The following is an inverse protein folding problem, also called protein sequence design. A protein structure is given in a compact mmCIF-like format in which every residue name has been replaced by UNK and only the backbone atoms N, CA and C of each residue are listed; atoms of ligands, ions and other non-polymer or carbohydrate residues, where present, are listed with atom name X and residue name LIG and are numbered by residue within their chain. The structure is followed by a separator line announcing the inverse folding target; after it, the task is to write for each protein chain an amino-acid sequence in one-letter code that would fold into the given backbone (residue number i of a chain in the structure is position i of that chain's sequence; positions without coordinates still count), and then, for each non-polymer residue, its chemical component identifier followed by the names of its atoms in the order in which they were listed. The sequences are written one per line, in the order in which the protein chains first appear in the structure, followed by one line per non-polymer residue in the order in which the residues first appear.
data_IF_949354447479
#
_entry.id   IF_949354447479
#
_cell.length_a   1.000
_cell.length_b   1.000
_cell.length_c   1.000
_cell.angle_alpha   90.00
_cell.angle_beta   90.00
_cell.angle_gamma   90.00
#
_symmetry.space_group_name_H-M   'P 1'
#
loop_
_entity.id
_entity.type
_entity.pdbx_description
1 polymer ?
#
# COMPACT_ATOMS: atom_id res chain seq x y z
N UNK A 1 8.92 -9.82 53.11
CA UNK A 1 9.70 -10.30 52.29
C UNK A 1 10.51 -9.68 51.70
N UNK A 2 11.24 -11.03 51.44
CA UNK A 2 12.90 -10.92 50.94
C UNK A 2 12.62 -10.61 49.49
N UNK A 3 13.32 -9.42 49.08
CA UNK A 3 13.32 -8.90 47.89
C UNK A 3 13.90 -10.05 46.93
N UNK A 4 13.12 -10.27 45.63
CA UNK A 4 13.93 -11.47 44.95
C UNK A 4 14.22 -10.68 43.78
N UNK A 5 16.14 -11.36 43.63
CA UNK A 5 16.90 -10.40 42.35
C UNK A 5 15.70 -10.94 40.98
N UNK A 6 16.03 -9.93 40.33
CA UNK A 6 15.39 -9.89 38.89
C UNK A 6 15.93 -11.46 37.98
N UNK A 7 15.29 -12.25 37.65
CA UNK A 7 16.09 -12.97 36.58
C UNK A 7 16.37 -12.02 35.37
N UNK A 8 17.50 -12.64 34.90
CA UNK A 8 17.97 -12.09 33.64
C UNK A 8 16.41 -11.96 32.72
N UNK A 9 16.43 -11.20 31.73
CA UNK A 9 15.50 -10.79 30.60
C UNK A 9 15.58 -12.30 29.90
N UNK A 10 14.52 -13.62 29.97
CA UNK A 10 14.76 -14.17 29.04
C UNK A 10 13.75 -13.99 27.71
N UNK A 11 14.35 -12.87 26.67
CA UNK A 11 14.13 -12.33 25.70
C UNK A 11 13.59 -13.91 24.69
N UNK A 12 12.17 -14.46 24.70
CA UNK A 12 11.70 -15.33 24.22
C UNK A 12 11.98 -14.69 22.91
N UNK A 13 11.80 -15.53 21.41
CA UNK A 13 11.93 -15.35 19.92
C UNK A 13 10.26 -15.39 19.59
N UNK A 14 9.93 -14.06 19.72
CA UNK A 14 8.28 -13.65 19.16
C UNK A 14 7.84 -14.13 18.28
N UNK A 15 6.92 -15.15 17.81
CA UNK A 15 5.94 -15.81 17.19
C UNK A 15 5.86 -14.45 15.59
N UNK A 16 5.88 -15.03 14.51
CA UNK A 16 5.43 -14.12 13.42
C UNK A 16 3.56 -13.56 13.97
N UNK A 17 2.91 -14.00 14.67
CA UNK A 17 1.85 -13.31 14.99
C UNK A 17 1.86 -12.35 16.03
N UNK A 18 2.75 -12.53 16.76
CA UNK A 18 3.12 -11.88 18.39
C UNK A 18 3.64 -10.32 17.39
N UNK A 19 4.46 -10.41 16.76
CA UNK A 19 5.35 -9.79 15.88
C UNK A 19 4.77 -8.44 15.14
N UNK A 20 3.33 -9.51 14.70
CA UNK A 20 2.58 -8.59 13.32
C UNK A 20 1.82 -7.81 14.85
N UNK A 21 0.71 -8.36 15.66
CA UNK A 21 0.51 -7.64 16.61
C UNK A 21 1.36 -6.02 17.20
N UNK A 22 2.58 -6.21 16.89
CA UNK A 22 3.60 -5.32 17.55
C UNK A 22 3.67 -3.87 16.64
N UNK A 23 4.06 -4.76 15.41
CA UNK A 23 3.97 -3.67 14.25
C UNK A 23 2.46 -2.85 14.03
N UNK A 24 1.33 -3.39 14.01
CA UNK A 24 0.29 -3.05 14.08
C UNK A 24 0.09 -1.68 14.82
N UNK A 25 0.07 -2.58 16.14
CA UNK A 25 0.31 -1.14 17.54
C UNK A 25 1.19 -0.18 17.22
N UNK A 26 2.66 -0.22 16.89
CA UNK A 26 3.49 0.70 16.53
C UNK A 26 2.88 1.03 15.34
N UNK A 27 2.68 1.29 14.27
CA UNK A 27 2.09 1.77 12.80
C UNK A 27 0.50 2.80 13.34
N UNK A 28 -0.22 2.12 14.15
CA UNK A 28 -1.11 3.06 14.35
C UNK A 28 -1.13 3.94 15.56
N UNK A 29 0.02 4.29 16.35
CA UNK A 29 0.78 4.88 17.15
C UNK A 29 1.63 5.92 16.05
N UNK A 30 1.84 5.30 15.15
CA UNK A 30 2.54 6.63 14.34
C UNK A 30 1.31 7.22 12.79
N UNK A 31 0.26 6.91 13.67
CA UNK A 31 -0.89 7.38 11.97
C UNK A 31 -0.81 6.81 10.92
N UNK A 32 -0.21 5.11 10.91
CA UNK A 32 -0.63 4.60 10.22
C UNK A 32 -1.98 3.87 9.80
N UNK A 33 -2.88 4.04 9.11
CA UNK A 33 -3.85 2.86 8.95
C UNK A 33 -3.31 1.49 8.29
N UNK A 34 -3.39 0.59 9.30
CA UNK A 34 -2.93 -0.71 8.67
C UNK A 34 -3.95 -1.84 9.53
N UNK A 35 -3.90 -3.30 8.74
CA UNK A 35 -4.28 -4.04 9.21
C UNK A 35 -3.18 -5.51 8.94
N UNK A 36 -4.17 -6.43 9.38
CA UNK A 36 -3.19 -8.18 9.13
C UNK A 36 -4.07 -8.35 8.04
N UNK A 37 -3.56 -9.21 7.29
CA UNK A 37 -4.31 -9.46 6.00
C UNK A 37 -4.28 -11.03 6.05
N UNK A 38 -5.44 -11.30 6.17
CA UNK A 38 -5.85 -12.83 5.71
C UNK A 38 -5.32 -13.78 4.85
N UNK A 39 -4.48 -14.55 4.83
CA UNK A 39 -3.94 -15.14 3.49
C UNK A 39 -4.10 -16.42 3.51
N UNK A 40 -4.78 -16.92 4.24
CA UNK A 40 -5.28 -18.50 4.98
C UNK A 40 -6.45 -19.02 3.65
N UNK A 41 -6.07 -20.12 3.17
CA UNK A 41 -7.25 -20.40 2.51
C UNK A 41 -8.79 -20.70 2.90
N UNK A 42 -9.75 -21.18 1.95
CA UNK A 42 -10.75 -21.13 2.42
C UNK A 42 -11.15 -22.82 2.71
N UNK A 43 -11.60 -23.24 4.08
CA UNK A 43 -11.81 -24.40 3.89
C UNK A 43 -13.10 -24.56 3.30
N UNK A 44 -13.67 -25.97 2.55
CA UNK A 44 -14.39 -26.65 2.04
C UNK A 44 -15.14 -27.60 2.95
N UNK A 45 -15.82 -27.54 3.76
CA UNK A 45 -16.74 -29.19 4.69
C UNK A 45 -17.16 -30.07 3.77
N UNK A 46 -17.74 -29.28 2.98
CA UNK A 46 -17.89 -30.82 1.94
C UNK A 46 -16.88 -31.70 1.02
N UNK A 47 -15.77 -31.17 0.46
CA UNK A 47 -15.03 -31.49 0.07
C UNK A 47 -13.78 -32.35 1.18
N UNK A 48 -13.62 -31.59 2.37
CA UNK A 48 -12.78 -31.72 3.55
C UNK A 48 -10.91 -31.13 3.09
N UNK A 49 -11.39 -29.90 2.04
CA UNK A 49 -9.94 -29.55 1.98
C UNK A 49 -10.15 -27.76 1.75
N UNK A 50 -8.98 -27.57 1.84
CA UNK A 50 -8.63 -25.77 1.22
C UNK A 50 -8.15 -25.82 0.18
N UNK A 51 -8.70 -24.59 -0.05
CA UNK A 51 -8.75 -23.86 -1.38
C UNK A 51 -8.09 -22.46 -1.58
N UNK A 52 -7.88 -21.99 -2.22
CA UNK A 52 -7.22 -20.25 -2.36
C UNK A 52 -8.63 -19.73 -3.18
N UNK A 53 -8.82 -19.00 -2.44
CA UNK A 53 -10.24 -17.67 -3.92
C UNK A 53 -9.72 -17.62 -4.46
N UNK A 54 -10.20 -17.66 -6.11
CA UNK A 54 -9.44 -17.54 -7.43
C UNK A 54 -9.34 -15.76 -7.45
N UNK A 55 -10.06 -15.15 -6.67
CA UNK A 55 -9.25 -13.54 -6.92
C UNK A 55 -8.68 -13.40 -5.90
N UNK A 56 -7.96 -14.28 -5.08
CA UNK A 56 -6.56 -13.77 -4.29
C UNK A 56 -5.38 -13.67 -4.65
N UNK A 57 -4.57 -12.81 -4.59
CA UNK A 57 -3.40 -12.44 -5.03
C UNK A 57 -2.58 -13.00 -4.24
N UNK A 58 -1.57 -13.79 -4.59
CA UNK A 58 -0.43 -14.30 -3.96
C UNK A 58 0.71 -13.69 -3.63
N UNK A 59 1.34 -13.64 -2.86
CA UNK A 59 2.45 -13.32 -2.30
C UNK A 59 2.39 -11.71 -1.59
N UNK A 60 0.97 -11.94 -1.21
CA UNK A 60 0.35 -10.82 -0.32
C UNK A 60 0.85 -10.28 0.71
N UNK A 61 1.70 -9.38 1.53
CA UNK A 61 1.82 -9.47 2.78
C UNK A 61 1.14 -9.48 4.25
N UNK A 62 1.93 -10.13 5.07
CA UNK A 62 0.84 -10.06 6.30
C UNK A 62 0.33 -9.07 7.12
N UNK A 63 0.51 -7.96 7.07
CA UNK A 63 0.19 -6.64 7.21
C UNK A 63 0.38 -5.75 5.75
N UNK A 64 -0.74 -5.25 5.30
CA UNK A 64 -1.39 -4.01 4.72
C UNK A 64 -1.67 -2.80 5.44
N UNK A 65 -1.55 -1.72 4.53
CA UNK A 65 -1.93 0.13 5.55
C UNK A 65 -1.48 0.90 4.32
N UNK A 66 -1.86 1.88 4.53
CA UNK A 66 -1.45 3.19 3.86
C UNK A 66 -1.33 4.35 4.92
N UNK A 67 -0.38 5.01 4.78
CA UNK A 67 0.43 6.34 5.32
C UNK A 67 -0.71 7.46 5.38
N UNK A 68 -1.59 7.97 6.56
CA UNK A 68 -2.30 9.25 6.13
C UNK A 68 -2.09 10.20 5.38
N UNK A 69 -0.88 10.74 5.80
CA UNK A 69 0.12 11.72 5.33
C UNK A 69 -0.05 11.75 3.77
N UNK A 70 0.59 10.97 3.28
CA UNK A 70 0.74 10.90 1.85
C UNK A 70 0.14 10.18 1.03
N UNK A 71 -0.66 9.15 1.21
CA UNK A 71 -1.45 7.83 0.60
C UNK A 71 -0.92 7.16 0.74
N UNK A 72 0.89 6.79 1.32
CA UNK A 72 1.51 5.94 0.35
C UNK A 72 1.11 4.33 0.92
N UNK A 73 1.41 3.38 0.42
CA UNK A 73 0.87 2.09 0.54
C UNK A 73 1.86 1.10 1.28
N UNK A 74 1.59 0.65 2.47
CA UNK A 74 2.18 -0.38 3.19
C UNK A 74 2.36 -1.48 3.25
N UNK A 75 3.26 -2.74 3.23
CA UNK A 75 3.63 -3.91 3.10
C UNK A 75 4.42 -4.30 3.73
N UNK A 76 3.77 -4.76 4.96
CA UNK A 76 5.45 -5.73 5.77
C UNK A 76 4.60 -7.53 5.55
N UNK A 77 5.69 -7.49 5.16
CA UNK A 77 6.04 -9.95 5.89
C UNK A 77 6.81 -9.89 6.31
N UNK A 78 6.02 -10.65 7.50
CA UNK A 78 6.80 -10.92 8.92
C UNK A 78 6.95 -12.48 8.67
N UNK A 79 8.30 -12.70 8.82
CA UNK A 79 9.11 -13.57 9.43
C UNK A 79 9.58 -13.93 10.71
N UNK A 80 9.03 -15.18 11.43
CA UNK A 80 9.57 -15.86 12.46
C UNK A 80 10.88 -17.30 12.39
N UNK A 81 12.15 -17.27 13.03
CA UNK A 81 12.77 -18.05 13.44
C UNK A 81 14.06 -18.36 11.76
N UNK A 82 13.75 -19.33 10.63
CA UNK A 82 13.99 -19.40 9.71
C UNK A 82 13.30 -19.59 9.02
N UNK A 83 12.32 -18.95 8.61
CA UNK A 83 11.40 -18.51 7.54
C UNK A 83 12.14 -17.82 6.35
N UNK A 84 11.69 -18.02 5.23
CA UNK A 84 12.06 -17.32 4.18
C UNK A 84 11.22 -16.57 3.40
N UNK A 85 10.99 -15.69 2.33
CA UNK A 85 10.31 -14.94 1.35
C UNK A 85 10.32 -16.24 0.43
N UNK A 86 8.84 -16.13 -0.25
CA UNK A 86 9.18 -17.26 -1.45
C UNK A 86 8.83 -16.22 -2.78
N UNK A 87 9.32 -16.69 -3.84
CA UNK A 87 8.70 -15.73 -5.07
C UNK A 87 8.16 -14.72 -5.11
N UNK A 88 6.64 -15.40 -5.16
CA UNK A 88 5.79 -14.46 -5.28
C UNK A 88 5.68 -13.64 -4.24
N UNK A 89 6.18 -13.18 -2.61
CA UNK A 89 6.12 -12.22 -1.63
C UNK A 89 7.56 -11.41 -2.11
N UNK A 90 8.66 -11.54 -2.95
CA UNK A 90 9.62 -10.85 -3.42
C UNK A 90 8.94 -10.08 -4.67
N UNK A 91 7.92 -10.74 -5.62
CA UNK A 91 7.87 -10.02 -6.57
C UNK A 91 6.38 -9.03 -6.22
N UNK A 92 5.44 -9.08 -5.27
CA UNK A 92 4.40 -8.77 -5.08
C UNK A 92 5.49 -6.78 -4.16
N UNK A 93 6.26 -7.43 -3.56
CA UNK A 93 6.99 -6.51 -2.50
C UNK A 93 7.98 -5.08 -3.81
N UNK A 94 8.53 -5.75 -4.69
CA UNK A 94 8.85 -5.05 -5.83
C UNK A 94 8.26 -4.46 -6.37
N UNK A 95 7.10 -4.90 -6.75
CA UNK A 95 6.19 -4.07 -7.83
C UNK A 95 5.39 -2.74 -6.80
N UNK A 96 5.63 -3.21 -5.46
CA UNK A 96 4.64 -1.82 -4.51
C UNK A 96 6.18 -1.17 -4.15
N UNK A 97 7.40 -1.84 -3.94
CA UNK A 97 8.60 -0.63 -4.33
C UNK A 97 8.24 0.74 -5.14
N UNK A 98 8.20 0.05 -6.96
CA UNK A 98 8.07 0.37 -7.94
C UNK A 98 7.17 1.45 -8.04
N UNK A 99 6.06 0.72 -7.82
CA UNK A 99 4.96 1.89 -7.29
C UNK A 99 4.87 2.87 -6.54
N UNK A 100 6.27 3.15 -6.19
CA UNK A 100 6.47 4.38 -4.54
C UNK A 100 5.97 4.29 -3.23
N UNK A 101 5.18 2.57 -3.00
CA UNK A 101 4.75 2.02 -1.86
C UNK A 101 6.31 1.80 -0.97
N UNK A 102 6.04 1.55 0.32
CA UNK A 102 6.98 1.00 1.59
C UNK A 102 6.54 0.07 1.77
N UNK A 103 7.53 -1.57 0.77
CA UNK A 103 7.81 -2.64 1.22
C UNK A 103 8.38 -2.50 2.69
N UNK A 104 8.48 -3.63 3.40
CA UNK A 104 9.03 -4.17 4.54
C UNK A 104 8.94 -5.63 4.50
N UNK A 105 10.55 -6.13 5.37
CA UNK A 105 10.14 -7.72 5.66
C UNK A 105 10.85 -7.42 7.07
N UNK A 106 10.02 -7.90 7.98
CA UNK A 106 10.09 -7.87 9.55
C UNK A 106 10.88 -9.23 9.66
N UNK A 107 11.74 -9.69 10.58
CA UNK A 107 12.21 -10.81 11.33
C UNK A 107 12.05 -10.61 12.56
N UNK A 108 11.85 -9.50 12.93
CA UNK A 108 11.87 -8.70 14.65
C UNK A 108 11.06 -7.75 14.43
N UNK A 109 9.65 -7.43 15.71
CA UNK A 109 9.30 -5.74 16.01
C UNK A 109 10.94 -4.82 16.03
N UNK A 110 11.57 -5.07 16.31
CA UNK A 110 13.00 -3.90 16.49
C UNK A 110 13.61 -3.55 15.03
N UNK A 111 13.37 -4.99 14.22
CA UNK A 111 14.25 -4.44 13.33
C UNK A 111 13.33 -3.89 12.25
N UNK A 112 12.06 -3.91 12.10
CA UNK A 112 10.97 -3.69 11.42
C UNK A 112 10.77 -1.64 11.79
N UNK A 113 10.77 -1.57 13.30
CA UNK A 113 10.95 -0.19 13.86
C UNK A 113 11.87 0.16 13.81
N UNK A 114 13.08 -0.18 13.55
CA UNK A 114 14.73 1.26 12.87
C UNK A 114 14.45 1.31 11.86
N UNK A 115 14.00 0.21 10.82
CA UNK A 115 13.89 0.22 8.82
C UNK A 115 12.98 1.09 9.41
N UNK A 116 11.37 1.81 9.42
CA UNK A 116 10.96 2.48 9.83
C UNK A 116 11.25 3.78 10.23
N UNK A 117 12.12 3.82 11.40
CA UNK A 117 12.58 5.03 12.11
C UNK A 117 13.31 5.64 11.01
N UNK A 118 14.71 4.90 10.36
CA UNK A 118 16.26 5.23 9.91
C UNK A 118 15.00 5.42 8.39
N UNK A 119 14.19 5.32 7.93
CA UNK A 119 13.74 5.97 6.86
C UNK A 119 12.56 7.42 7.18
N UNK A 120 12.69 7.72 8.35
CA UNK A 120 11.91 8.70 8.67
C UNK A 120 10.39 8.70 7.95
N UNK A 121 9.76 7.62 8.18
CA UNK A 121 8.58 7.42 7.64
C UNK A 121 7.21 7.79 8.52
N UNK A 122 7.91 8.23 9.74
CA UNK A 122 6.80 8.99 11.12
C UNK A 122 6.54 10.57 10.78
N UNK A 123 8.13 10.92 9.60
CA UNK A 123 8.50 12.41 9.98
C UNK A 123 7.25 12.63 9.04
N UNK A 124 6.03 14.15 9.41
CA UNK A 124 5.53 14.69 8.98
C UNK A 124 6.32 15.13 7.80
N UNK A 125 6.45 15.10 6.15
CA UNK A 125 7.03 15.94 5.07
C UNK A 125 6.40 17.25 6.05
N UNK A 126 7.41 18.54 6.60
CA UNK A 126 7.38 20.16 5.87
C UNK A 126 6.66 20.09 5.26
N UNK A 127 6.07 21.17 5.26
CA UNK A 127 5.38 21.77 4.09
C UNK A 127 6.62 22.73 2.96
N UNK A 128 6.89 22.24 2.01
CA UNK A 128 8.29 22.43 1.26
C UNK A 128 8.17 24.10 0.87
N UNK A 129 7.05 25.10 1.30
CA UNK A 129 6.80 26.27 1.28
C UNK A 129 7.26 27.04 2.14
N UNK A 130 6.67 26.77 3.44
CA UNK A 130 6.58 27.42 4.71
C UNK A 130 7.48 26.39 5.60
N UNK A 131 8.04 25.16 5.86
CA UNK A 131 8.90 24.52 6.72
C UNK A 131 7.95 24.43 8.22
N UNK A 132 6.27 24.78 8.03
CA UNK A 132 5.94 24.59 9.21
C UNK A 132 5.02 23.16 9.47
N UNK A 133 4.55 22.78 10.13
CA UNK A 133 3.94 21.73 10.38
C UNK A 133 2.57 21.60 10.27
N UNK A 134 1.74 20.92 8.99
CA UNK A 134 -0.04 21.21 8.65
C UNK A 134 -0.63 21.80 9.61
N UNK A 135 -0.18 21.45 10.75
CA UNK A 135 -1.47 21.83 11.82
C UNK A 135 -1.41 23.53 11.87
N UNK A 136 -0.25 23.84 12.04
CA UNK A 136 0.66 25.03 12.16
C UNK A 136 0.57 26.14 10.46
N UNK A 137 0.44 25.02 9.57
CA UNK A 137 0.99 25.32 8.12
C UNK A 137 -0.80 26.50 7.87
N UNK A 138 -0.40 27.58 7.83
CA UNK A 138 -1.30 28.49 6.92
C UNK A 138 -1.19 28.74 5.76
N UNK A 139 -0.10 28.09 4.92
CA UNK A 139 -0.13 28.35 3.51
C UNK A 139 -1.66 27.53 2.67
N UNK A 140 -1.89 28.98 1.86
CA UNK A 140 -3.17 28.41 0.88
C UNK A 140 -2.87 26.91 0.33
N UNK A 141 -4.65 26.45 0.38
CA UNK A 141 -4.19 24.96 -0.36
C UNK A 141 -3.79 24.75 -1.48
N UNK A 142 -3.12 24.52 -2.07
CA UNK A 142 -2.92 24.67 -3.60
C UNK A 142 -3.85 24.45 -4.67
N UNK A 143 -4.01 25.90 -5.62
CA UNK A 143 -5.03 26.00 -6.40
C UNK A 143 -5.01 24.85 -6.94
N UNK A 144 -6.53 24.27 -7.17
CA UNK A 144 -7.01 23.19 -7.57
C UNK A 144 -6.15 23.37 -8.80
N UNK A 145 -5.88 21.46 -9.60
CA UNK A 145 -5.02 21.69 -11.02
C UNK A 145 -6.84 22.59 -12.09
N UNK A 146 -6.03 23.62 -12.54
CA UNK A 146 -6.97 24.13 -13.51
C UNK A 146 -7.51 22.80 -14.69
N UNK A 147 -8.94 22.96 -14.57
CA UNK A 147 -9.93 22.05 -14.81
C UNK A 147 -9.19 22.49 -16.67
N UNK A 148 -9.27 21.37 -17.37
CA UNK A 148 -8.63 21.61 -18.93
C UNK A 148 -9.66 21.88 -19.65
N UNK A 149 -11.13 22.91 -19.14
CA UNK A 149 -11.84 23.43 -20.14
C UNK A 149 -11.87 24.84 -20.42
N UNK A 150 -10.57 25.57 -19.91
CA UNK A 150 -10.49 26.86 -20.55
C UNK A 150 -9.70 26.92 -21.74
N UNK A 151 -9.93 25.38 -22.49
CA UNK A 151 -9.32 25.97 -24.13
C UNK A 151 -10.54 26.76 -24.51
N UNK A 152 -10.03 27.63 -25.39
CA UNK A 152 -11.16 28.47 -26.52
C UNK A 152 -11.31 27.42 -27.04
N UNK A 153 -12.75 27.33 -27.56
CA UNK A 153 -13.76 26.16 -28.60
C UNK A 153 -13.21 26.94 -29.91
N UNK A 154 -12.45 25.63 -30.70
CA UNK A 154 -12.00 25.53 -31.88
C UNK A 154 -12.82 26.74 -32.86
N UNK A 155 -12.00 27.48 -33.55
CA UNK A 155 -13.40 28.13 -34.48
C UNK A 155 -13.93 27.11 -35.64
N UNK A 156 -15.10 27.41 -35.87
CA UNK A 156 -16.29 26.78 -36.61
C UNK A 156 -15.21 26.23 -38.33
N UNK A 157 -15.70 24.90 -38.25
CA UNK A 157 -14.96 24.67 -39.88
C UNK A 157 -15.66 25.77 -40.59
N UNK A 158 -14.84 25.86 -41.64
CA UNK A 158 -14.80 26.89 -42.55
C UNK A 158 -15.11 25.30 -43.59
N UNK A 159 -16.56 25.47 -44.05
CA UNK A 159 -17.41 24.90 -45.08
C UNK A 159 -16.89 25.00 -46.49
N UNK A 160 -15.50 24.04 -47.11
CA UNK A 160 -15.53 24.52 -48.70
C UNK A 160 -16.20 23.68 -49.14
N UNK A 161 -16.76 24.57 -50.26
CA UNK A 161 -17.70 23.80 -51.36
C UNK A 161 -16.98 23.07 -52.15
N UNK A 162 -17.68 21.77 -52.14
CA UNK A 162 -17.15 20.38 -53.21
C UNK A 162 -17.00 19.41 -53.06
N UNK A 163 -16.92 18.44 -52.17
CA UNK A 163 -16.87 17.18 -51.97
C UNK A 163 -18.08 16.27 -51.89
N UNK A 164 -18.80 15.64 -52.89
CA UNK A 164 -19.82 14.66 -52.80
C UNK A 164 -19.10 13.14 -52.38
N UNK A 165 -19.40 13.16 -50.70
CA UNK A 165 -19.10 11.74 -50.38
C UNK A 165 -20.20 10.83 -50.69
N UNK A 166 -20.09 9.92 -51.55
CA UNK A 166 -20.92 8.99 -51.68
C UNK A 166 -20.81 7.60 -50.77
N UNK A 167 -22.35 7.65 -49.77
CA UNK A 167 -22.64 6.38 -48.69
C UNK A 167 -22.46 5.39 -49.40
N UNK A 168 -21.61 4.85 -48.62
CA UNK A 168 -21.70 3.25 -48.63
C UNK A 168 -22.21 2.29 -47.85
N UNK A 169 -23.14 1.48 -47.68
CA UNK A 169 -23.85 1.30 -46.88
C UNK A 169 -23.53 0.17 -45.78
N UNK A 170 -22.96 0.48 -44.57
CA UNK A 170 -23.31 -1.10 -43.62
C UNK A 170 -22.65 -2.34 -44.03
N UNK A 171 -21.61 -2.94 -43.38
CA UNK A 171 -21.11 -4.63 -43.19
C UNK A 171 -21.65 -4.33 -41.41
N UNK A 172 -22.27 -5.66 -41.34
CA UNK A 172 -22.72 -6.16 -39.97
C UNK A 172 -21.28 -6.76 -39.02
N UNK A 173 -21.49 -6.27 -37.89
CA UNK A 173 -20.70 -7.46 -36.96
C UNK A 173 -21.18 -8.64 -36.02
N UNK A 174 -20.50 -9.94 -37.06
CA UNK A 174 -20.87 -11.22 -36.27
C UNK A 174 -20.08 -11.14 -35.06
N UNK A 175 -20.60 -11.88 -33.95
CA UNK A 175 -20.59 -12.27 -32.55
C UNK A 175 -19.88 -13.80 -32.52
N UNK A 176 -18.85 -14.03 -32.09
CA UNK A 176 -18.33 -15.01 -31.73
C UNK A 176 -17.68 -14.91 -30.20
#
# INVERSE_FOLDING_TARGET
MKPQPQTPLELYDLKADEITAHILGYLSAKGVVAWAQDNRGRYNSKTGRWYPHPNNRVGVPDILGFRRLDAKFIGVEVKAGKDRLSDHQIEFLNELKACGGFPFVAYSYEQFVQSFERRGLHKISRCTRCEEWPDACQCPAPAAPATPDDTPAPPAPTCLPGHTVTNDPQAPYHHA
#
